data_IF_248142314184
#
_entry.id   IF_248142314184
#
_cell.length_a   1.000
_cell.length_b   1.000
_cell.length_c   1.000
_cell.angle_alpha   90.00
_cell.angle_beta   90.00
_cell.angle_gamma   90.00
#
_symmetry.space_group_name_H-M   'P 1'
#
loop_
_entity.id
_entity.type
_entity.pdbx_description
1 polymer ?
#
# COMPACT_ATOMS: atom_id res chain seq x y z
N UNK A 1 -2.31 13.48 -1.80
CA UNK A 1 -3.03 12.35 -1.80
C UNK A 1 -3.11 12.61 -0.19
N UNK A 2 -3.79 13.23 0.89
CA UNK A 2 -3.75 13.43 2.49
C UNK A 2 -3.14 11.86 2.87
N UNK A 3 -2.50 11.37 3.22
CA UNK A 3 -1.83 10.82 4.05
C UNK A 3 -2.31 10.62 5.62
N UNK A 4 -3.90 10.61 6.05
CA UNK A 4 -3.94 10.94 7.32
C UNK A 4 -3.83 9.46 7.99
N UNK A 5 -2.34 9.82 8.62
CA UNK A 5 -1.56 8.35 9.48
C UNK A 5 -2.80 8.03 11.09
N UNK A 6 -3.65 7.56 10.31
CA UNK A 6 -4.68 7.08 11.48
C UNK A 6 -3.75 6.21 12.51
N UNK A 7 -3.62 6.45 13.65
CA UNK A 7 -3.19 4.80 14.44
C UNK A 7 -4.16 4.21 14.20
N UNK A 8 -4.09 2.79 13.57
CA UNK A 8 -4.65 1.84 13.27
C UNK A 8 -5.90 1.74 14.91
N UNK A 9 -6.97 2.00 14.93
CA UNK A 9 -7.85 1.85 15.99
C UNK A 9 -7.86 0.43 16.99
N UNK A 10 -7.63 0.20 18.01
CA UNK A 10 -7.64 -1.08 17.93
C UNK A 10 -8.69 -1.60 17.59
N UNK A 11 -8.93 -2.56 17.02
CA UNK A 11 -10.26 -3.01 16.17
C UNK A 11 -11.04 -3.93 17.06
N UNK A 12 -11.89 -3.16 17.55
CA UNK A 12 -12.95 -4.01 18.47
C UNK A 12 -13.41 -5.12 17.49
N UNK A 13 -12.84 -6.53 17.26
CA UNK A 13 -13.74 -7.45 16.66
C UNK A 13 -14.74 -7.74 17.40
N UNK A 14 -15.97 -7.64 16.86
CA UNK A 14 -17.41 -7.92 17.21
C UNK A 14 -17.55 -9.16 16.28
N UNK A 15 -17.82 -10.30 17.37
CA UNK A 15 -18.27 -11.51 16.65
C UNK A 15 -19.95 -11.30 16.54
N UNK A 16 -20.55 -11.59 15.54
CA UNK A 16 -22.34 -11.52 15.02
C UNK A 16 -22.08 -13.10 14.40
N UNK A 17 -23.51 -14.18 14.89
CA UNK A 17 -23.61 -15.42 14.23
C UNK A 17 -24.24 -15.38 13.01
N UNK A 18 -23.95 -15.60 11.74
CA UNK A 18 -24.39 -15.67 10.66
C UNK A 18 -26.05 -16.71 10.66
N UNK A 19 -26.94 -15.96 9.40
CA UNK A 19 -27.82 -17.48 9.59
C UNK A 19 -27.81 -19.09 10.00
N UNK A 20 -26.49 -19.46 9.61
CA UNK A 20 -26.03 -20.36 9.34
C UNK A 20 -25.26 -20.99 10.77
N UNK A 21 -25.40 -20.06 11.73
CA UNK A 21 -24.85 -20.09 13.03
C UNK A 21 -22.90 -19.94 12.93
N UNK A 22 -22.47 -19.36 11.75
CA UNK A 22 -21.21 -19.23 11.55
C UNK A 22 -20.76 -18.35 12.30
N UNK A 23 -19.45 -17.84 13.14
CA UNK A 23 -19.00 -16.07 13.60
C UNK A 23 -18.74 -15.77 12.34
N UNK A 24 -19.40 -14.58 12.56
CA UNK A 24 -18.77 -13.63 10.88
C UNK A 24 -18.28 -12.33 12.03
N UNK A 25 -16.92 -12.23 11.82
CA UNK A 25 -15.97 -11.60 12.40
C UNK A 25 -16.11 -9.76 11.34
N UNK A 26 -16.62 -8.72 11.89
CA UNK A 26 -16.63 -7.92 11.11
C UNK A 26 -15.92 -6.96 12.52
N UNK A 27 -15.05 -6.32 11.15
CA UNK A 27 -14.28 -4.55 11.93
C UNK A 27 -15.19 -3.49 12.11
N UNK A 28 -15.72 -3.22 13.20
CA UNK A 28 -16.44 -1.24 12.96
C UNK A 28 -14.93 -0.70 13.28
N UNK A 29 -15.18 -0.14 11.88
CA UNK A 29 -14.54 1.09 11.73
C UNK A 29 -15.21 2.18 12.40
N UNK A 30 -14.69 2.38 13.89
CA UNK A 30 -14.90 3.77 14.20
C UNK A 30 -14.66 4.34 13.76
N UNK A 31 -15.83 5.63 12.95
CA UNK A 31 -15.72 6.81 12.51
C UNK A 31 -14.86 7.64 13.83
N UNK A 32 -13.42 7.91 13.83
CA UNK A 32 -12.96 8.91 14.31
C UNK A 32 -14.08 9.98 14.20
N UNK A 33 -14.65 10.92 15.20
CA UNK A 33 -15.03 12.20 15.02
C UNK A 33 -14.70 13.27 14.74
N UNK A 34 -13.80 13.90 13.79
CA UNK A 34 -13.17 14.89 13.64
C UNK A 34 -13.39 16.34 13.28
N UNK A 35 -14.98 16.52 13.76
CA UNK A 35 -15.72 17.73 12.90
C UNK A 35 -15.38 18.75 13.76
N UNK A 36 -14.99 18.81 14.82
CA UNK A 36 -15.04 19.90 15.87
C UNK A 36 -13.16 20.58 15.13
N UNK A 37 -12.28 19.79 14.86
CA UNK A 37 -10.94 19.77 14.29
C UNK A 37 -11.30 20.28 13.11
N UNK A 38 -11.87 20.07 12.00
CA UNK A 38 -11.63 20.81 10.97
C UNK A 38 -12.69 22.02 10.37
N UNK A 39 -13.72 22.44 12.09
CA UNK A 39 -14.67 23.81 11.92
C UNK A 39 -13.07 24.28 12.36
N UNK A 40 -12.04 24.22 13.07
CA UNK A 40 -10.90 25.10 13.36
C UNK A 40 -10.53 25.18 12.32
N UNK A 41 -9.63 24.16 11.30
CA UNK A 41 -9.18 25.08 10.38
C UNK A 41 -9.59 25.31 9.49
N UNK A 42 -11.14 25.07 8.74
CA UNK A 42 -11.97 26.10 8.04
C UNK A 42 -11.78 27.29 8.98
N UNK A 43 -11.87 27.71 10.32
CA UNK A 43 -11.52 29.25 10.38
C UNK A 43 -10.24 29.56 10.23
N UNK A 44 -9.63 29.17 10.33
CA UNK A 44 -8.27 29.46 10.21
C UNK A 44 -7.86 29.91 9.03
N UNK A 45 -8.29 28.96 8.42
CA UNK A 45 -8.05 29.02 6.30
C UNK A 45 -8.55 30.28 6.02
N UNK A 46 -9.64 30.70 6.48
CA UNK A 46 -10.83 31.81 6.07
C UNK A 46 -10.03 33.11 6.13
N UNK A 47 -9.01 33.01 7.58
CA UNK A 47 -8.06 34.46 7.87
C UNK A 47 -6.69 33.88 7.29
N UNK A 48 -6.03 33.10 7.35
CA UNK A 48 -4.75 32.83 6.95
C UNK A 48 -4.52 32.29 5.12
N UNK A 49 -5.61 32.21 4.60
CA UNK A 49 -5.76 32.00 2.84
C UNK A 49 -5.23 29.94 3.14
N UNK A 50 -5.58 29.47 1.76
CA UNK A 50 -4.90 28.66 1.60
C UNK A 50 -3.30 28.39 0.49
N UNK A 51 -2.52 27.78 0.61
CA UNK A 51 -1.54 27.37 0.04
C UNK A 51 -1.72 26.21 -0.90
N UNK A 52 -2.45 26.52 -1.88
CA UNK A 52 -2.12 25.36 -2.89
C UNK A 52 -1.08 24.27 -2.95
N UNK A 53 0.02 24.53 -2.37
CA UNK A 53 1.52 23.78 -2.53
C UNK A 53 1.27 22.82 -1.15
N UNK A 54 0.64 23.43 -0.16
CA UNK A 54 1.00 23.08 0.93
C UNK A 54 -0.39 22.05 1.27
N UNK A 55 0.40 21.01 2.09
CA UNK A 55 -0.46 19.67 2.75
C UNK A 55 -1.26 19.53 3.16
N UNK A 56 -0.60 21.24 4.33
CA UNK A 56 -1.17 21.26 5.49
C UNK A 56 -2.17 22.63 5.37
N UNK A 57 -3.09 23.21 3.93
CA UNK A 57 -3.88 24.04 3.61
C UNK A 57 -3.19 25.43 3.90
N UNK A 58 -3.48 26.26 5.28
CA UNK A 58 -3.07 27.41 5.68
C UNK A 58 -1.31 27.38 5.74
N UNK A 59 -0.77 26.33 6.60
CA UNK A 59 0.56 26.11 7.25
C UNK A 59 1.48 26.52 5.89
N UNK A 60 2.69 27.11 6.05
CA UNK A 60 3.17 27.41 4.93
C UNK A 60 2.30 28.86 4.28
N UNK A 61 1.15 29.77 4.55
CA UNK A 61 0.78 30.40 3.73
C UNK A 61 1.40 32.03 4.32
N UNK A 62 1.76 32.85 3.02
CA UNK A 62 2.39 34.13 3.57
C UNK A 62 1.14 34.75 4.39
N UNK A 63 0.64 34.24 4.92
CA UNK A 63 -0.16 35.09 6.44
C UNK A 63 -0.39 34.06 7.79
N UNK A 64 0.49 32.78 7.66
CA UNK A 64 0.21 32.03 8.34
C UNK A 64 1.29 32.38 9.96
N UNK A 65 0.92 32.63 10.90
CA UNK A 65 1.71 32.60 11.78
C UNK A 65 3.32 32.34 11.79
N UNK A 66 4.29 32.97 12.46
CA UNK A 66 5.88 32.35 12.14
C UNK A 66 6.04 31.11 13.32
N UNK A 67 5.42 31.43 14.19
CA UNK A 67 5.30 30.36 15.26
C UNK A 67 4.58 28.71 14.72
N UNK A 68 3.70 28.59 13.73
CA UNK A 68 3.00 27.12 13.63
C UNK A 68 3.74 27.24 12.46
N UNK A 69 4.06 25.89 12.88
CA UNK A 69 5.07 24.89 12.24
C UNK A 69 4.08 23.67 11.19
N UNK A 70 3.37 23.22 12.36
CA UNK A 70 2.26 21.97 11.46
C UNK A 70 1.09 21.64 12.11
N UNK A 71 0.29 21.05 11.38
CA UNK A 71 -0.88 20.40 12.51
C UNK A 71 -1.33 19.01 11.93
N UNK A 72 -1.38 18.28 12.94
CA UNK A 72 -2.28 16.66 12.27
C UNK A 72 -2.91 16.59 13.42
N UNK A 73 -3.88 15.41 13.07
CA UNK A 73 -4.97 14.59 13.88
C UNK A 73 -4.33 13.65 14.85
N UNK A 74 -4.76 14.12 15.98
CA UNK A 74 -4.42 12.58 17.26
C UNK A 74 -5.64 12.25 17.59
N UNK A 75 -6.24 11.05 16.85
CA UNK A 75 -7.75 10.47 17.12
C UNK A 75 -8.39 11.94 16.51
N UNK A 76 -9.17 11.87 17.39
CA UNK A 76 -10.63 13.11 17.19
C UNK A 76 -9.87 14.54 17.27
N UNK A 77 -8.34 14.51 18.14
CA UNK A 77 -7.56 16.11 18.92
C UNK A 77 -7.00 16.45 17.34
N UNK A 78 -7.82 17.65 16.88
CA UNK A 78 -6.51 18.78 16.19
C UNK A 78 -5.37 19.31 17.21
N UNK A 79 -4.03 18.68 16.76
CA UNK A 79 -2.90 19.02 17.02
C UNK A 79 -2.32 20.25 16.19
N UNK A 80 -1.84 21.62 17.08
CA UNK A 80 -1.14 22.18 16.46
C UNK A 80 0.16 22.43 16.69
N UNK A 81 1.42 21.98 15.87
CA UNK A 81 2.65 22.09 15.96
C UNK A 81 3.38 23.74 16.60
N UNK A 82 3.81 24.43 17.38
CA UNK A 82 4.08 25.71 17.81
C UNK A 82 5.38 25.54 18.18
N UNK A 83 5.84 26.54 17.95
CA UNK A 83 7.83 27.02 17.98
C UNK A 83 7.69 28.71 19.16
N UNK A 84 7.98 28.20 20.00
CA UNK A 84 8.06 29.48 20.95
C UNK A 84 6.90 29.45 22.41
N UNK A 85 6.36 30.67 22.30
CA UNK A 85 5.59 31.02 23.68
C UNK A 85 4.01 29.96 23.09
N UNK A 86 4.04 29.08 23.72
CA UNK A 86 2.65 28.40 23.42
C UNK A 86 1.30 28.67 24.13
N UNK A 87 1.42 29.70 25.55
CA UNK A 87 0.49 30.76 25.81
C UNK A 87 -0.27 31.76 24.62
N UNK A 88 1.32 32.17 24.65
CA UNK A 88 0.91 33.35 22.78
C UNK A 88 0.22 32.72 21.77
N UNK A 89 0.62 31.54 21.14
CA UNK A 89 -0.09 31.03 19.97
C UNK A 89 -1.24 30.58 20.16
N UNK A 90 -1.26 30.11 21.81
CA UNK A 90 -2.76 29.40 22.06
C UNK A 90 -4.14 30.81 21.94
N UNK A 91 -3.42 32.25 22.73
CA UNK A 91 -4.35 33.10 22.38
C UNK A 91 -4.39 33.57 21.63
N UNK A 92 -3.71 33.55 20.15
CA UNK A 92 -4.16 34.07 18.76
C UNK A 92 -4.92 33.07 17.89
N UNK A 93 -4.14 31.87 17.91
CA UNK A 93 -5.47 30.69 17.30
C UNK A 93 -6.83 30.13 17.99
N UNK A 94 -7.13 30.60 19.42
CA UNK A 94 -8.65 30.43 19.54
C UNK A 94 -9.02 31.81 19.29
N UNK A 95 -8.55 33.19 19.35
CA UNK A 95 -9.35 33.77 19.18
C UNK A 95 -9.73 34.24 17.57
N UNK A 96 -8.68 33.77 16.25
CA UNK A 96 -9.32 33.72 15.32
C UNK A 96 -9.74 32.20 14.80
N UNK A 97 -9.60 31.21 15.67
CA UNK A 97 -10.89 30.07 15.29
C UNK A 97 -12.41 30.57 16.04
N UNK A 98 -12.47 31.41 16.54
CA UNK A 98 -13.17 31.23 17.92
C UNK A 98 -13.92 30.27 18.15
N UNK A 99 -12.71 29.02 18.55
CA UNK A 99 -12.85 27.96 19.55
C UNK A 99 -11.42 27.29 20.15
N UNK A 100 -11.75 26.56 20.84
CA UNK A 100 -10.78 26.13 21.96
C UNK A 100 -10.39 24.84 21.62
N UNK A 101 -11.30 24.13 20.36
CA UNK A 101 -11.43 22.39 20.05
C UNK A 101 -9.62 22.22 19.67
N UNK A 102 -8.62 22.19 19.94
CA UNK A 102 -7.27 22.23 19.40
C UNK A 102 -6.47 21.76 20.92
N UNK A 103 -5.57 20.83 20.65
CA UNK A 103 -4.41 21.02 21.37
C UNK A 103 -2.99 21.59 21.19
N UNK A 104 -2.21 22.38 21.86
CA UNK A 104 -0.65 22.42 21.30
C UNK A 104 0.67 21.23 21.50
N UNK A 105 1.39 21.32 20.78
CA UNK A 105 2.35 20.44 20.43
C UNK A 105 3.62 21.77 20.63
N UNK A 106 4.61 21.92 21.77
CA UNK A 106 5.54 22.52 21.25
C UNK A 106 6.77 21.96 20.67
N UNK A 107 7.56 22.59 19.31
CA UNK A 107 8.50 21.89 18.52
C UNK A 107 9.26 22.44 19.09
N UNK A 108 10.16 21.20 19.62
CA UNK A 108 11.73 21.48 20.48
C UNK A 108 12.94 20.48 19.73
N UNK A 109 13.65 20.95 20.42
CA UNK A 109 15.48 20.06 19.49
C UNK A 109 15.00 18.59 19.26
N UNK A 110 14.32 18.39 20.40
CA UNK A 110 13.87 16.93 20.16
C UNK A 110 12.66 16.39 19.12
N UNK A 111 12.27 17.08 18.73
CA UNK A 111 10.85 17.27 18.03
C UNK A 111 11.24 17.55 16.41
N UNK A 112 10.47 17.01 15.78
CA UNK A 112 10.35 17.80 14.78
C UNK A 112 9.39 18.26 13.47
N UNK A 113 9.29 19.63 13.22
CA UNK A 113 7.98 20.40 12.69
C UNK A 113 7.51 19.30 11.50
N UNK A 114 6.22 19.86 11.34
CA UNK A 114 5.79 19.44 10.13
C UNK A 114 6.61 19.52 8.49
N UNK A 115 6.97 21.13 8.64
CA UNK A 115 8.10 21.73 7.80
C UNK A 115 9.52 21.04 7.22
N UNK A 116 9.96 20.42 8.96
CA UNK A 116 11.38 19.94 8.91
C UNK A 116 11.19 18.32 8.35
N UNK A 117 9.91 17.81 8.05
CA UNK A 117 9.85 16.24 8.02
C UNK A 117 9.17 16.75 6.75
N UNK A 118 8.61 17.49 5.76
CA UNK A 118 8.47 17.51 4.55
C UNK A 118 10.03 17.78 3.59
N UNK A 119 10.57 18.68 4.69
CA UNK A 119 12.38 19.23 3.86
C UNK A 119 12.92 18.22 3.45
N UNK A 120 12.64 17.22 4.92
CA UNK A 120 13.54 15.56 5.08
C UNK A 120 13.07 14.79 3.95
N UNK A 121 11.75 14.77 3.19
CA UNK A 121 10.99 13.97 2.18
C UNK A 121 11.46 14.32 0.72
N UNK A 122 11.40 16.14 0.67
CA UNK A 122 11.73 15.91 -0.58
C UNK A 122 13.54 15.90 -0.81
N UNK A 123 14.06 16.25 0.15
CA UNK A 123 15.61 15.81 0.02
C UNK A 123 15.63 14.06 -0.16
N UNK A 124 15.08 13.23 0.61
CA UNK A 124 14.82 12.05 -0.15
C UNK A 124 14.53 11.41 -1.43
N UNK A 125 13.31 12.39 -1.60
CA UNK A 125 12.83 12.33 -3.21
C UNK A 125 13.94 12.11 -4.01
N UNK A 126 14.71 13.72 -3.51
CA UNK A 126 16.04 13.94 -5.14
C UNK A 126 16.96 12.83 -5.39
N UNK A 127 17.17 12.38 -3.46
CA UNK A 127 18.33 10.84 -3.46
C UNK A 127 17.92 10.11 -4.41
N UNK A 128 16.80 9.23 -4.34
CA UNK A 128 16.03 8.62 -4.76
C UNK A 128 16.07 8.17 -5.86
N UNK A 129 16.11 9.50 -6.62
CA UNK A 129 15.59 9.55 -8.09
C UNK A 129 17.12 9.22 -8.77
N UNK A 130 18.20 9.39 -7.82
CA UNK A 130 19.32 9.10 -8.46
C UNK A 130 20.50 7.74 -8.17
N UNK A 131 18.83 6.95 -7.01
CA UNK A 131 20.01 5.51 -6.31
C UNK A 131 20.04 4.41 -7.59
N UNK A 132 21.03 4.14 -7.96
CA UNK A 132 21.42 3.24 -8.16
C UNK A 132 21.35 1.81 -7.80
N UNK A 133 21.23 1.81 -6.41
CA UNK A 133 21.07 0.57 -5.91
C UNK A 133 19.80 -0.30 -5.98
N UNK A 134 19.55 -0.88 -7.34
CA UNK A 134 17.99 -1.85 -7.73
C UNK A 134 17.81 -2.70 -6.28
N UNK A 135 18.57 -3.02 -5.85
CA UNK A 135 17.94 -4.34 -4.50
C UNK A 135 17.82 -3.11 -3.20
N UNK A 136 17.74 -1.89 -2.75
CA UNK A 136 17.02 -1.12 -2.39
C UNK A 136 16.28 -0.19 -2.95
N UNK A 137 16.41 -0.27 -3.75
CA UNK A 137 15.28 0.82 -4.92
C UNK A 137 13.90 0.39 -4.87
N UNK A 138 14.30 -1.03 -4.91
CA UNK A 138 13.15 -2.42 -5.35
C UNK A 138 12.49 -2.79 -3.96
N UNK A 139 13.25 -2.56 -2.51
CA UNK A 139 12.71 -2.85 -1.50
C UNK A 139 12.23 -1.59 -0.88
N UNK A 140 11.91 -0.42 -1.19
CA UNK A 140 11.21 0.79 -0.79
C UNK A 140 10.09 0.81 -1.42
N UNK A 141 9.05 0.91 -1.20
CA UNK A 141 7.49 0.36 -1.34
C UNK A 141 7.28 2.18 -1.58
N UNK A 142 7.47 2.81 -0.13
CA UNK A 142 6.75 4.16 0.10
C UNK A 142 7.36 5.08 0.82
N UNK A 143 7.30 6.30 0.91
CA UNK A 143 7.66 7.12 2.43
C UNK A 143 7.33 8.67 2.32
N UNK A 144 6.79 8.61 3.36
CA UNK A 144 5.85 9.99 3.47
C UNK A 144 6.31 10.61 5.00
N UNK A 145 5.99 11.96 5.16
CA UNK A 145 5.78 12.67 6.61
C UNK A 145 4.49 12.01 7.33
N UNK A 146 5.02 11.21 8.03
CA UNK A 146 4.05 10.98 9.61
C UNK A 146 3.74 11.77 10.69
N UNK A 147 2.85 11.43 11.73
CA UNK A 147 2.66 12.40 12.88
C UNK A 147 4.25 13.14 13.37
N UNK A 148 5.14 12.39 13.91
CA UNK A 148 6.56 12.79 14.41
C UNK A 148 8.03 12.82 13.78
N UNK A 149 7.51 11.60 12.58
CA UNK A 149 8.71 11.26 11.50
C UNK A 149 8.51 11.40 10.30
N UNK A 150 9.23 10.69 9.43
CA UNK A 150 9.26 10.10 8.06
C UNK A 150 9.36 8.67 7.92
N UNK A 151 8.15 8.18 8.06
CA UNK A 151 8.10 6.86 7.67
C UNK A 151 8.68 6.33 6.45
N UNK A 152 9.49 5.37 6.18
CA UNK A 152 10.02 4.40 5.33
C UNK A 152 10.03 2.87 5.09
N UNK A 153 8.67 2.80 4.25
CA UNK A 153 8.14 1.28 4.03
C UNK A 153 8.98 0.34 2.91
N UNK A 154 9.41 -0.26 4.20
CA UNK A 154 9.92 -1.66 2.76
C UNK A 154 9.66 -2.73 3.09
N UNK A 155 9.39 -3.75 1.46
CA UNK A 155 9.09 -5.02 1.24
C UNK A 155 9.38 -5.85 2.38
N UNK A 156 11.10 -5.85 2.74
CA UNK A 156 11.37 -6.30 4.13
C UNK A 156 12.60 -5.39 4.48
N UNK A 157 12.02 -5.27 6.12
CA UNK A 157 12.85 -4.34 6.27
C UNK A 157 13.70 -4.63 7.46
N UNK A 158 14.79 -5.35 6.94
CA UNK A 158 16.21 -5.94 7.49
C UNK A 158 16.90 -5.08 8.13
N UNK A 159 17.69 -5.47 8.98
CA UNK A 159 18.99 -4.39 9.30
C UNK A 159 19.54 -4.33 8.38
N UNK A 160 20.20 -5.09 7.37
CA UNK A 160 21.10 -4.71 6.33
C UNK A 160 20.27 -3.55 5.44
N UNK A 161 18.58 -3.70 4.80
CA UNK A 161 18.18 -2.35 4.12
C UNK A 161 17.87 -1.42 4.56
N UNK A 162 18.05 -1.44 6.14
CA UNK A 162 18.20 0.00 6.75
C UNK A 162 19.72 0.77 7.13
N UNK A 163 20.57 0.01 7.14
CA UNK A 163 22.18 0.28 7.18
C UNK A 163 22.18 0.44 5.36
N UNK A 164 21.51 -0.36 4.47
CA UNK A 164 22.44 0.18 2.99
C UNK A 164 20.92 1.84 2.80
N UNK A 165 20.21 1.99 3.09
CA UNK A 165 18.74 3.25 3.00
C UNK A 165 19.75 4.49 3.71
N UNK A 166 20.93 4.38 5.10
CA UNK A 166 21.48 5.02 5.81
C UNK A 166 22.63 5.78 4.93
N UNK A 167 23.24 4.68 4.60
CA UNK A 167 24.48 4.62 4.18
C UNK A 167 24.49 5.55 2.36
N UNK A 168 23.50 5.31 2.33
CA UNK A 168 22.92 5.55 0.24
C UNK A 168 21.97 6.72 0.16
N UNK A 169 21.05 6.63 0.91
CA UNK A 169 19.94 7.84 0.96
C UNK A 169 20.49 8.79 2.18
N UNK A 170 20.03 8.26 3.42
CA UNK A 170 19.72 9.61 4.23
C UNK A 170 20.08 8.95 5.66
N UNK A 171 21.09 9.41 6.27
CA UNK A 171 21.19 8.85 7.47
C UNK A 171 20.61 10.05 8.64
N UNK A 172 19.23 9.91 9.00
CA UNK A 172 18.01 11.11 9.86
C UNK A 172 17.98 10.39 10.90
N UNK A 173 18.01 10.82 12.43
CA UNK A 173 16.86 10.15 13.00
C UNK A 173 15.16 10.46 13.16
N UNK A 174 15.12 11.52 12.48
CA UNK A 174 14.06 11.36 11.75
C UNK A 174 12.95 10.83 11.28
N UNK A 175 14.12 9.47 10.72
CA UNK A 175 13.46 8.68 9.74
C UNK A 175 13.08 7.29 10.89
N UNK A 176 11.74 6.57 10.74
CA UNK A 176 11.19 5.59 11.01
C UNK A 176 11.28 4.40 10.07
N UNK A 177 12.01 3.06 10.16
CA UNK A 177 11.72 2.39 9.05
C UNK A 177 10.14 1.50 9.79
N UNK A 178 9.53 0.92 8.44
CA UNK A 178 8.63 0.32 8.60
C UNK A 178 8.52 -0.96 7.66
N UNK A 179 7.86 -2.09 7.92
CA UNK A 179 7.80 -3.30 7.12
C UNK A 179 8.31 -4.75 7.90
N UNK A 180 7.60 -6.00 7.68
CA UNK A 180 8.59 -7.22 7.81
C UNK A 180 9.65 -7.37 7.49
N UNK A 181 10.14 -7.82 9.27
CA UNK A 181 11.83 -8.21 8.92
C UNK A 181 12.44 -9.31 8.61
N UNK A 182 10.90 -10.67 8.08
CA UNK A 182 10.85 -11.57 7.32
C UNK A 182 9.62 -11.71 6.76
N UNK A 183 9.87 -12.87 5.60
CA UNK A 183 8.58 -13.45 5.31
C UNK A 183 7.29 -13.99 6.27
N UNK A 184 6.15 -13.29 5.98
CA UNK A 184 5.01 -13.73 6.79
C UNK A 184 4.39 -14.55 6.47
N UNK A 185 3.97 -15.79 7.38
CA UNK A 185 3.25 -17.02 7.21
C UNK A 185 2.40 -16.58 6.59
N UNK A 186 1.61 -17.04 5.29
CA UNK A 186 0.24 -17.08 4.73
C UNK A 186 0.07 -18.42 4.07
N UNK A 187 -0.50 -19.20 4.88
CA UNK A 187 -1.31 -20.85 4.24
C UNK A 187 -2.55 -20.46 3.44
N UNK A 188 -2.90 -19.04 3.09
CA UNK A 188 -3.97 -19.12 2.13
C UNK A 188 -4.40 -20.15 0.91
N UNK A 189 -5.27 -21.03 0.48
CA UNK A 189 -5.73 -21.65 -0.30
C UNK A 189 -6.89 -21.11 -1.29
N UNK A 190 -7.20 -21.39 -2.31
CA UNK A 190 -8.41 -20.23 -3.32
C UNK A 190 -8.35 -22.15 -4.30
N UNK A 191 -9.31 -21.21 -5.19
CA UNK A 191 -9.90 -21.98 -6.19
C UNK A 191 -9.19 -21.71 -7.69
N UNK A 192 -8.58 -22.48 -8.15
CA UNK A 192 -8.38 -22.40 -9.45
C UNK A 192 -9.08 -21.78 -11.00
N UNK A 193 -10.08 -23.31 -10.58
CA UNK A 193 -11.60 -22.70 -11.73
C UNK A 193 -13.16 -22.81 -11.32
N UNK A 194 -13.39 -21.36 -11.70
CA UNK A 194 -15.17 -21.44 -11.02
C UNK A 194 -15.81 -20.73 -11.62
N UNK A 195 -17.51 -21.15 -12.26
CA UNK A 195 -18.35 -20.63 -13.13
C UNK A 195 -17.80 -20.59 -14.16
N UNK A 196 -17.10 -21.13 -15.36
CA UNK A 196 -16.44 -20.79 -16.38
C UNK A 196 -15.08 -19.86 -16.40
N UNK A 197 -14.53 -19.53 -15.32
CA UNK A 197 -13.69 -19.01 -15.16
C UNK A 197 -12.27 -19.35 -14.73
N UNK A 198 -10.81 -19.07 -15.22
CA UNK A 198 -9.87 -20.17 -14.98
C UNK A 198 -8.50 -19.60 -14.93
N UNK A 199 -7.61 -20.00 -13.69
CA UNK A 199 -6.47 -19.02 -13.76
C UNK A 199 -5.36 -19.91 -13.84
N UNK A 200 -4.25 -19.32 -14.83
CA UNK A 200 -3.53 -20.66 -15.41
C UNK A 200 -2.02 -19.78 -15.16
N UNK A 201 -0.72 -20.45 -15.00
CA UNK A 201 0.74 -19.99 -15.05
C UNK A 201 0.59 -20.08 -16.84
N UNK A 202 1.16 -18.88 -17.35
CA UNK A 202 1.73 -18.64 -18.57
C UNK A 202 2.57 -20.16 -19.09
N UNK A 203 3.58 -20.22 -18.23
CA UNK A 203 4.48 -20.98 -18.27
C UNK A 203 4.82 -22.07 -17.40
N UNK A 204 4.77 -23.28 -17.71
CA UNK A 204 4.70 -24.51 -16.58
C UNK A 204 5.84 -24.38 -15.26
N UNK A 205 6.58 -23.56 -15.76
CA UNK A 205 8.33 -23.02 -14.80
C UNK A 205 8.32 -21.97 -14.97
N UNK A 206 9.37 -20.88 -14.15
CA UNK A 206 10.45 -19.92 -14.43
C UNK A 206 11.36 -20.07 -13.89
N UNK A 207 12.53 -19.20 -14.12
CA UNK A 207 13.78 -19.35 -13.62
C UNK A 207 13.57 -18.59 -12.13
N UNK A 208 14.50 -18.74 -10.98
CA UNK A 208 14.31 -18.38 -9.91
C UNK A 208 14.82 -17.18 -10.06
N UNK A 209 15.64 -16.41 -11.13
CA UNK A 209 16.12 -15.10 -11.45
C UNK A 209 15.39 -14.71 -12.10
N UNK A 210 14.32 -15.07 -12.98
CA UNK A 210 13.02 -13.95 -13.35
C UNK A 210 12.69 -13.21 -12.47
N UNK A 211 12.34 -11.95 -12.70
CA UNK A 211 12.32 -10.46 -12.22
C UNK A 211 10.47 -10.90 -12.72
N UNK A 212 9.61 -11.34 -13.18
CA UNK A 212 8.03 -11.53 -13.27
C UNK A 212 8.40 -13.19 -13.49
N UNK A 213 6.78 -13.73 -13.57
CA UNK A 213 6.02 -14.41 -13.90
C UNK A 213 4.30 -13.95 -14.51
N UNK A 214 4.41 -14.66 -15.35
CA UNK A 214 3.05 -14.52 -16.23
C UNK A 214 1.63 -15.64 -16.26
N UNK A 215 0.64 -14.75 -16.07
CA UNK A 215 -0.85 -15.71 -15.79
C UNK A 215 -1.60 -15.30 -16.73
N UNK A 216 -2.26 -16.05 -16.75
CA UNK A 216 -3.46 -15.96 -17.88
C UNK A 216 -4.66 -16.57 -16.97
N UNK A 217 -5.89 -15.28 -16.70
CA UNK A 217 -7.16 -15.30 -16.65
C UNK A 217 -7.72 -15.65 -17.52
N UNK A 218 -8.67 -17.32 -17.74
CA UNK A 218 -9.48 -17.08 -18.60
C UNK A 218 -10.84 -16.95 -18.26
N UNK A 219 -11.66 -16.03 -19.40
CA UNK A 219 -13.26 -16.32 -19.27
C UNK A 219 -14.18 -16.98 -20.24
N UNK A 220 -14.69 -18.51 -19.86
CA UNK A 220 -15.13 -19.07 -20.66
C UNK A 220 -16.76 -19.49 -20.08
N UNK A 221 -16.85 -18.05 -19.30
CA UNK A 221 -18.29 -18.42 -18.60
C UNK A 221 -19.29 -17.10 -19.39
N UNK A 222 -20.37 -17.10 -19.22
CA UNK A 222 -21.40 -16.18 -20.31
C UNK A 222 -21.41 -14.46 -19.28
N UNK A 223 -20.59 -14.21 -18.57
CA UNK A 223 -20.56 -13.01 -17.82
C UNK A 223 -19.59 -12.13 -18.32
N UNK A 224 -19.19 -10.95 -18.00
CA UNK A 224 -18.47 -10.12 -18.08
C UNK A 224 -17.71 -9.97 -16.76
N UNK A 225 -16.37 -9.89 -16.73
CA UNK A 225 -15.62 -10.16 -15.03
C UNK A 225 -14.89 -8.95 -15.38
N UNK A 226 -14.08 -8.46 -14.41
CA UNK A 226 -13.18 -7.79 -13.91
C UNK A 226 -11.98 -7.92 -13.08
N UNK A 227 -10.87 -7.82 -13.45
CA UNK A 227 -9.58 -7.81 -12.69
C UNK A 227 -8.96 -6.58 -12.75
N UNK A 228 -8.21 -6.71 -11.52
CA UNK A 228 -7.09 -5.27 -11.42
C UNK A 228 -5.79 -5.47 -11.22
N UNK A 229 -5.20 -4.52 -10.70
CA UNK A 229 -3.78 -4.95 -10.17
C UNK A 229 -3.06 -5.27 -9.22
N UNK A 230 -3.96 -5.65 -8.22
CA UNK A 230 -3.60 -6.21 -7.17
C UNK A 230 -3.61 -8.33 -7.37
N UNK A 231 -2.71 -8.19 -6.67
CA UNK A 231 -1.68 -9.43 -7.02
C UNK A 231 -1.16 -10.21 -5.29
N UNK A 232 -1.20 -11.30 -4.74
CA UNK A 232 -0.16 -11.55 -3.75
C UNK A 232 0.34 -13.07 -4.62
N UNK A 233 1.63 -13.39 -4.02
CA UNK A 233 2.35 -14.38 -4.49
C UNK A 233 2.57 -15.06 -3.16
N UNK A 234 2.49 -16.60 -2.75
CA UNK A 234 2.95 -17.23 -1.36
C UNK A 234 3.97 -18.33 -2.13
N UNK A 235 4.95 -18.83 -1.44
CA UNK A 235 5.97 -19.82 -1.71
C UNK A 235 5.90 -21.03 -0.63
N UNK A 236 6.05 -22.07 -0.56
CA UNK A 236 6.51 -23.21 0.01
C UNK A 236 7.96 -23.32 0.85
N UNK A 237 8.29 -22.89 2.09
CA UNK A 237 9.56 -22.90 2.65
C UNK A 237 9.96 -24.54 2.54
N UNK A 238 10.87 -24.41 3.04
CA UNK A 238 12.01 -25.87 3.55
C UNK A 238 11.67 -26.71 4.34
N UNK A 239 10.65 -26.11 4.85
CA UNK A 239 9.58 -26.91 6.06
C UNK A 239 8.37 -27.17 5.78
N UNK A 240 8.15 -27.08 4.39
CA UNK A 240 6.74 -26.82 4.40
C UNK A 240 5.46 -26.14 4.68
N UNK A 241 6.02 -24.79 5.25
CA UNK A 241 5.22 -23.69 5.89
C UNK A 241 5.01 -22.76 4.52
N UNK A 242 3.98 -22.42 4.34
CA UNK A 242 3.51 -21.71 3.23
C UNK A 242 3.79 -20.00 3.69
N UNK A 243 4.50 -19.27 3.14
CA UNK A 243 4.88 -17.56 3.34
C UNK A 243 4.56 -16.76 2.35
N UNK A 244 4.42 -15.78 2.48
CA UNK A 244 3.98 -14.33 1.71
C UNK A 244 5.70 -14.15 0.88
N UNK A 245 5.42 -14.30 -0.57
CA UNK A 245 6.70 -13.52 -1.36
C UNK A 245 6.71 -12.32 -1.22
N UNK A 246 7.74 -11.21 -0.87
CA UNK A 246 8.27 -10.35 -0.42
C UNK A 246 8.48 -9.60 -2.06
N UNK A 247 7.05 -8.90 -2.01
CA UNK A 247 6.54 -7.99 -3.20
C UNK A 247 6.23 -6.69 -2.90
N UNK A 248 6.34 -5.96 -3.79
CA UNK A 248 5.75 -4.58 -3.81
C UNK A 248 3.94 -4.79 -3.86
N UNK A 249 3.19 -4.59 -2.96
CA UNK A 249 1.67 -4.59 -3.08
C UNK A 249 0.57 -3.83 -3.40
N UNK A 250 1.81 -2.12 -3.46
CA UNK A 250 1.19 -1.02 -4.23
C UNK A 250 0.41 -1.29 -5.51
N UNK A 251 -0.42 -1.54 -6.11
CA UNK A 251 -0.84 -1.31 -7.08
C UNK A 251 -1.48 -0.08 -7.80
N UNK A 252 -1.71 0.70 -9.14
CA UNK A 252 -2.84 1.41 -9.14
C UNK A 252 -4.35 1.20 -9.38
N UNK A 253 -5.24 2.14 -9.29
CA UNK A 253 -6.52 1.54 -8.98
C UNK A 253 -7.12 0.98 -10.88
N UNK A 254 -6.65 0.58 -11.70
CA UNK A 254 -7.05 0.10 -12.59
C UNK A 254 -7.80 -1.16 -12.86
N UNK A 255 -8.82 -1.20 -13.84
CA UNK A 255 -9.68 -2.51 -14.01
C UNK A 255 -9.73 -2.78 -15.05
N UNK A 256 -9.32 -4.21 -15.73
CA UNK A 256 -9.64 -4.89 -16.90
C UNK A 256 -11.06 -5.66 -16.81
N UNK A 257 -11.41 -5.22 -18.11
CA UNK A 257 -12.78 -6.13 -18.28
C UNK A 257 -12.48 -7.10 -19.08
N UNK A 258 -12.62 -8.43 -19.17
CA UNK A 258 -12.65 -9.76 -19.80
C UNK A 258 -14.01 -10.12 -20.11
N UNK A 259 -14.48 -10.27 -21.27
CA UNK A 259 -15.52 -10.60 -22.11
C UNK A 259 -15.66 -12.21 -21.96
N UNK A 260 -16.90 -13.04 -22.11
CA UNK A 260 -17.01 -14.18 -22.49
C UNK A 260 -16.04 -14.44 -23.47
N UNK A 261 -15.26 -15.97 -23.23
CA UNK A 261 -14.72 -16.30 -24.29
C UNK A 261 -13.16 -15.34 -24.41
N UNK A 262 -12.59 -14.43 -23.52
CA UNK A 262 -11.88 -13.75 -23.30
C UNK A 262 -11.05 -14.54 -22.76
N UNK A 263 -9.79 -13.64 -22.74
CA UNK A 263 -8.42 -13.61 -21.64
C UNK A 263 -8.13 -12.68 -21.19
N UNK A 264 -7.21 -12.50 -20.05
CA UNK A 264 -6.38 -11.84 -19.89
C UNK A 264 -4.88 -12.20 -19.25
N UNK A 265 -4.05 -11.19 -19.60
CA UNK A 265 -2.41 -11.94 -19.31
C UNK A 265 -1.94 -10.54 -18.03
N UNK A 266 -2.14 -11.09 -17.14
CA UNK A 266 -1.36 -10.23 -16.29
C UNK A 266 0.54 -11.15 -15.80
N UNK A 267 1.08 -10.08 -15.91
CA UNK A 267 2.47 -10.33 -15.52
C UNK A 267 2.41 -9.80 -14.19
N UNK A 268 2.81 -10.75 -12.98
CA UNK A 268 3.54 -10.29 -11.51
C UNK A 268 4.76 -10.00 -11.53
N UNK A 269 5.55 -9.18 -10.70
CA UNK A 269 6.84 -8.94 -10.00
C UNK A 269 7.03 -10.00 -8.97
N UNK A 270 8.34 -10.87 -9.00
CA UNK A 270 8.85 -11.57 -7.94
C UNK A 270 10.15 -11.05 -7.32
N UNK A 271 10.11 -9.76 -7.34
CA UNK A 271 11.68 -9.21 -6.74
C UNK A 271 12.60 -10.12 -6.63
N UNK A 272 13.56 -10.80 -7.35
CA UNK A 272 14.59 -11.51 -6.89
C UNK A 272 15.76 -10.84 -6.46
N UNK A 273 15.91 -9.73 -6.19
CA UNK A 273 16.94 -8.69 -5.58
C UNK A 273 16.48 -8.38 -4.56
N UNK A 274 15.08 -8.20 -4.29
CA UNK A 274 14.67 -8.02 -2.59
C UNK A 274 14.80 -9.23 -2.09
N UNK A 275 14.53 -9.97 -2.01
CA UNK A 275 14.24 -12.01 -1.65
C UNK A 275 14.66 -12.60 -2.58
N UNK A 276 15.87 -13.66 -2.58
CA UNK A 276 16.12 -14.42 -3.22
C UNK A 276 15.35 -16.03 -3.28
N UNK A 277 14.34 -15.74 -4.65
CA UNK A 277 14.20 -17.26 -4.71
C UNK A 277 14.55 -17.89 -5.49
N UNK A 278 13.68 -19.21 -4.07
CA UNK A 278 14.26 -20.84 -4.27
C UNK A 278 13.74 -21.44 -5.07
N UNK A 279 14.22 -22.18 -5.76
CA UNK A 279 13.40 -23.76 -6.68
C UNK A 279 12.18 -24.47 -5.87
N UNK A 280 11.18 -24.26 -5.69
CA UNK A 280 10.23 -25.17 -5.29
C UNK A 280 8.71 -24.35 -6.25
N UNK A 281 7.68 -24.68 -5.22
CA UNK A 281 6.41 -24.64 -5.65
C UNK A 281 5.79 -23.07 -4.85
N UNK A 282 5.18 -22.67 -5.75
CA UNK A 282 4.62 -20.87 -5.55
C UNK A 282 2.84 -21.03 -5.54
N UNK A 283 2.18 -20.34 -5.02
CA UNK A 283 0.95 -19.77 -5.45
C UNK A 283 0.88 -18.37 -5.81
N UNK A 284 0.28 -17.75 -6.88
CA UNK A 284 -0.02 -16.84 -7.30
C UNK A 284 -1.90 -16.48 -7.31
N UNK A 285 -2.21 -15.48 -6.20
CA UNK A 285 -3.60 -15.23 -5.89
C UNK A 285 -4.00 -13.64 -6.69
N UNK A 286 -5.17 -13.96 -7.30
CA UNK A 286 -5.92 -13.20 -7.81
C UNK A 286 -7.47 -12.87 -7.89
N UNK A 287 -7.62 -11.30 -7.36
CA UNK A 287 -8.67 -10.89 -7.32
C UNK A 287 -9.69 -10.59 -8.68
N UNK A 288 -10.96 -11.45 -9.26
CA UNK A 288 -12.10 -11.61 -10.01
C UNK A 288 -12.84 -11.00 -9.58
N UNK A 289 -13.78 -9.80 -9.92
CA UNK A 289 -14.87 -9.22 -9.78
C UNK A 289 -15.69 -9.73 -10.83
N UNK A 290 -17.11 -9.88 -10.25
CA UNK A 290 -18.23 -10.50 -10.94
C UNK A 290 -18.99 -9.78 -10.60
N UNK A 291 -20.39 -9.12 -12.01
CA UNK A 291 -21.07 -8.09 -11.57
C UNK A 291 -20.92 -6.39 -11.33
N UNK A 292 -19.40 -6.34 -11.82
CA UNK A 292 -18.79 -5.63 -10.79
C UNK A 292 -19.42 -3.64 -11.07
N UNK A 293 -20.54 -4.00 -11.90
CA UNK A 293 -21.31 -2.60 -12.74
C UNK A 293 -22.91 -2.91 -11.94
N UNK A 294 -23.10 -4.20 -10.84
CA UNK A 294 -24.32 -4.16 -10.25
C UNK A 294 -24.35 -3.91 -8.68
N UNK A 295 -25.24 -3.95 -7.95
CA UNK A 295 -25.44 -4.27 -6.57
C UNK A 295 -25.07 -5.04 -6.38
N UNK A 296 -24.92 -6.37 -7.17
CA UNK A 296 -24.95 -7.60 -7.03
C UNK A 296 -23.14 -7.82 -6.97
N UNK A 297 -22.18 -7.39 -6.98
CA UNK A 297 -20.59 -7.14 -7.09
C UNK A 297 -20.32 -7.85 -5.86
N UNK A 298 -19.82 -9.10 -6.45
CA UNK A 298 -18.69 -10.10 -5.36
C UNK A 298 -17.31 -10.03 -6.05
N UNK A 299 -16.57 -10.33 -5.31
CA UNK A 299 -14.81 -10.91 -5.82
C UNK A 299 -14.74 -12.16 -5.39
N UNK A 300 -14.04 -12.99 -6.20
CA UNK A 300 -13.75 -14.30 -6.09
C UNK A 300 -12.26 -13.72 -5.65
N UNK A 301 -11.49 -14.53 -5.23
CA UNK A 301 -9.71 -14.24 -4.90
C UNK A 301 -9.42 -15.85 -5.74
N UNK A 302 -8.99 -15.45 -6.98
CA UNK A 302 -8.36 -17.14 -7.84
C UNK A 302 -7.25 -17.40 -7.26
N UNK A 303 -6.34 -18.44 -7.49
CA UNK A 303 -5.49 -18.98 -7.23
C UNK A 303 -5.49 -20.25 -8.20
N UNK A 304 -3.52 -20.04 -8.40
CA UNK A 304 -2.80 -21.22 -9.35
C UNK A 304 -1.71 -21.52 -8.82
N UNK A 305 -1.22 -22.50 -8.90
CA UNK A 305 0.11 -22.97 -8.28
C UNK A 305 1.02 -22.89 -9.92
N UNK A 306 2.38 -22.42 -9.57
CA UNK A 306 3.46 -22.25 -10.35
C UNK A 306 4.88 -22.78 -9.64
N UNK A 307 6.07 -22.98 -10.57
CA UNK A 307 7.07 -23.53 -10.03
C UNK A 307 8.14 -23.11 -10.58
N UNK A 308 9.17 -22.33 -9.69
CA UNK A 308 10.41 -21.59 -10.07
C UNK A 308 11.45 -22.98 -10.05
N UNK A 309 12.55 -22.72 -10.85
CA UNK A 309 13.49 -24.12 -11.37
C UNK A 309 15.00 -22.77 -11.23
N UNK A 310 16.38 -23.90 -11.08
CA UNK A 310 17.29 -23.12 -11.61
C UNK A 310 17.84 -24.26 -12.48
N UNK A 311 17.03 -25.14 -12.70
CA UNK A 311 17.62 -25.74 -13.82
C UNK A 311 17.18 -25.54 -15.38
N UNK A 312 18.10 -24.80 -16.00
CA UNK A 312 18.51 -24.23 -17.05
C UNK A 312 17.79 -25.31 -18.10
N UNK A 313 17.60 -26.46 -18.43
CA UNK A 313 17.13 -27.38 -18.95
C UNK A 313 15.66 -27.48 -18.97
N UNK A 314 15.12 -27.13 -17.63
CA UNK A 314 13.68 -27.27 -17.35
C UNK A 314 13.06 -25.91 -18.11
N UNK A 315 14.30 -24.90 -17.78
CA UNK A 315 13.59 -23.51 -18.16
C UNK A 315 13.54 -23.31 -19.50
N UNK A 316 14.39 -24.14 -20.48
CA UNK A 316 14.44 -24.22 -21.71
C UNK A 316 13.20 -24.70 -22.14
N UNK A 317 12.66 -26.08 -21.42
CA UNK A 317 11.86 -26.74 -22.17
C UNK A 317 10.36 -26.53 -21.35
N UNK A 318 10.52 -25.57 -20.57
CA UNK A 318 9.07 -24.30 -20.18
C UNK A 318 7.98 -24.68 -21.29
N UNK A 319 6.73 -25.21 -21.16
CA UNK A 319 5.77 -25.26 -22.01
C UNK A 319 4.88 -24.68 -21.72
N UNK A 320 4.34 -23.51 -22.27
CA UNK A 320 3.76 -22.50 -22.87
C UNK A 320 1.98 -23.30 -22.86
N UNK A 321 1.44 -22.11 -22.01
CA UNK A 321 -0.07 -22.20 -22.17
C UNK A 321 -1.08 -22.04 -23.26
N UNK A 322 -1.54 -23.41 -23.99
CA UNK A 322 -2.39 -22.17 -25.13
C UNK A 322 -3.32 -21.33 -24.56
N UNK A 323 -3.19 -20.48 -25.30
CA UNK A 323 -3.60 -19.11 -25.45
C UNK A 323 -5.28 -19.43 -26.61
N UNK A 324 -6.01 -19.66 -25.87
CA UNK A 324 -7.50 -19.42 -27.20
C UNK A 324 -7.28 -17.73 -28.33
N UNK A 325 -7.13 -17.92 -29.12
CA UNK A 325 -7.25 -17.11 -29.72
C UNK A 325 -8.65 -16.19 -29.76
N UNK A 326 -9.04 -15.26 -29.54
CA UNK A 326 -9.94 -14.33 -29.83
C UNK A 326 -10.49 -14.65 -31.16
N UNK A 327 -11.93 -15.23 -30.92
CA UNK A 327 -13.28 -15.41 -32.37
C UNK A 327 -12.56 -13.95 -33.33
N UNK A 328 -12.53 -13.77 -34.85
CA UNK A 328 -11.96 -13.15 -35.29
C UNK A 328 -13.85 -11.98 -35.80
N UNK A 329 -14.72 -12.35 -34.92
CA UNK A 329 -15.71 -11.45 -35.12
C UNK A 329 -16.27 -10.23 -33.72
N UNK A 330 -15.42 -9.37 -33.78
CA UNK A 330 -15.65 -8.00 -33.16
C UNK A 330 -15.70 -7.19 -34.15
N UNK A 331 -16.56 -7.08 -35.26
CA UNK A 331 -16.90 -6.40 -36.28
C UNK A 331 -17.46 -5.01 -35.48
N UNK A 332 -16.98 -3.83 -35.69
CA UNK A 332 -17.40 -2.28 -35.82
C UNK A 332 -18.43 -2.53 -34.62
#
# INVERSE_FOLDING_TARGET
FMGCANKAPKSNLTSKLDSTGEAVYFVEDTVVDQSAGLQVIEALSRVYGNDPNSIGGFIGSPRCPSFLEGMFFDGSTLVFQVRGDTAHARRILESTAGSKAFRLEQVTESNYSQQQLMSIVDELNQRFDTLTDKKLKNNMTSWGVGLRNVEVRFILNTPEARQAFREKLMDSPAIRFEGPEQPIINERISITDTLGISLHPEYSVYSTEASTASFVLLNQGNKNIMCGEHYFITYEDENGTWRALPINDAAIDIGYMVLPGGHHLFTANLYPEVHSNKPGRYRFFYEVMLDADTPLRHDILMMTEFRLTDNKQEIKNAIRIEIPQKPDNYGA
#
